data_IF_160007604391
#
_entry.id   IF_160007604391
#
_cell.length_a   1.000
_cell.length_b   1.000
_cell.length_c   1.000
_cell.angle_alpha   90.00
_cell.angle_beta   90.00
_cell.angle_gamma   90.00
#
_symmetry.space_group_name_H-M   'P 1'
#
loop_
_entity.id
_entity.type
_entity.pdbx_description
1 polymer ?
#
# COMPACT_ATOMS: atom_id res chain seq x y z
N UNK A 1 1.25 12.26 -19.36
CA UNK A 1 2.31 12.26 -18.11
C UNK A 1 2.92 11.31 -17.47
N UNK A 2 4.81 12.08 -17.64
CA UNK A 2 5.68 11.07 -17.25
C UNK A 2 5.70 10.48 -15.86
N UNK A 3 5.54 9.21 -15.24
CA UNK A 3 5.05 8.37 -14.02
C UNK A 3 6.36 7.87 -13.43
N UNK A 4 6.81 7.89 -12.74
CA UNK A 4 7.81 7.19 -11.66
C UNK A 4 7.33 6.49 -10.48
N UNK A 5 7.40 5.12 -11.00
CA UNK A 5 6.95 3.92 -9.68
C UNK A 5 8.53 3.77 -8.90
N UNK A 6 8.00 3.58 -7.80
CA UNK A 6 8.72 3.88 -6.63
C UNK A 6 8.64 2.56 -5.92
N UNK A 7 9.15 1.50 -5.57
CA UNK A 7 8.53 0.49 -4.78
C UNK A 7 9.72 0.83 -3.71
N UNK A 8 9.13 0.71 -1.91
CA UNK A 8 10.03 1.17 -1.16
C UNK A 8 9.77 -0.25 -0.39
N UNK A 9 11.19 -0.70 -0.15
CA UNK A 9 11.23 -2.28 0.75
C UNK A 9 12.78 -1.70 1.62
N UNK A 10 12.60 -2.23 3.34
CA UNK A 10 13.76 -2.24 3.72
C UNK A 10 13.88 -3.19 4.42
N UNK A 11 15.30 -3.67 4.98
CA UNK A 11 16.14 -5.02 5.70
C UNK A 11 15.44 -4.72 6.53
N UNK A 12 14.74 -3.67 7.90
CA UNK A 12 14.28 -3.84 9.24
C UNK A 12 12.80 -4.02 9.49
N UNK A 13 12.32 -5.29 8.72
CA UNK A 13 10.75 -5.64 9.26
C UNK A 13 10.81 -6.21 10.51
N UNK A 14 9.78 -5.91 11.32
CA UNK A 14 9.34 -5.90 13.08
C UNK A 14 8.48 -7.11 13.14
N UNK A 15 7.10 -7.10 12.42
CA UNK A 15 6.41 -8.37 12.43
C UNK A 15 6.61 -9.47 11.55
N UNK A 16 7.13 -9.24 10.01
CA UNK A 16 7.85 -10.83 10.17
C UNK A 16 9.17 -10.35 9.43
N UNK A 17 10.76 -10.85 10.25
CA UNK A 17 11.86 -10.68 9.73
C UNK A 17 12.27 -11.05 8.58
N UNK A 18 12.96 -10.40 7.48
CA UNK A 18 13.03 -10.44 6.50
C UNK A 18 11.85 -10.68 5.38
N UNK A 19 10.90 -9.91 5.80
CA UNK A 19 9.74 -10.05 4.87
C UNK A 19 9.88 -9.95 3.29
N UNK A 20 10.71 -8.87 2.94
CA UNK A 20 10.79 -8.73 1.87
C UNK A 20 11.05 -9.82 0.75
N UNK A 21 11.84 -10.33 1.49
CA UNK A 21 12.95 -11.70 0.76
C UNK A 21 11.78 -13.19 0.74
N UNK A 22 11.14 -13.31 1.76
CA UNK A 22 10.56 -14.64 2.40
C UNK A 22 9.68 -15.06 1.39
N UNK A 23 9.66 -15.93 0.97
CA UNK A 23 8.56 -16.51 -0.10
C UNK A 23 6.74 -16.73 0.42
N UNK A 24 6.36 -16.00 -0.62
CA UNK A 24 4.93 -16.08 -0.49
C UNK A 24 4.80 -16.48 -1.78
N UNK A 25 3.89 -17.48 -1.86
CA UNK A 25 3.06 -18.23 -2.85
C UNK A 25 4.53 -18.74 -4.32
N UNK A 26 5.27 -19.12 -3.45
CA UNK A 26 6.73 -19.88 -4.07
C UNK A 26 7.43 -18.11 -4.64
N UNK A 27 7.54 -17.01 -4.59
CA UNK A 27 8.19 -16.03 -4.66
C UNK A 27 8.66 -14.96 -3.65
N UNK A 28 9.51 -13.87 -3.66
CA UNK A 28 9.86 -13.42 -2.60
C UNK A 28 8.57 -12.31 -2.69
N UNK A 29 8.31 -12.12 -1.35
CA UNK A 29 7.18 -10.90 -1.11
C UNK A 29 7.28 -9.60 -2.46
N UNK A 30 8.74 -8.79 -2.31
CA UNK A 30 9.01 -7.92 -3.02
C UNK A 30 8.77 -8.30 -4.56
N UNK A 31 8.68 -9.83 -5.01
CA UNK A 31 8.54 -10.24 -6.36
C UNK A 31 7.16 -9.64 -7.31
N UNK A 32 6.13 -10.13 -6.00
CA UNK A 32 4.79 -9.76 -6.24
C UNK A 32 4.79 -7.95 -7.04
N UNK A 33 4.67 -6.94 -6.67
CA UNK A 33 4.88 -6.23 -6.38
C UNK A 33 5.57 -5.31 -7.59
N UNK A 34 6.85 -6.10 -7.78
CA UNK A 34 7.47 -5.11 -8.46
C UNK A 34 7.37 -5.80 -10.24
N UNK A 35 6.92 -7.18 -10.36
CA UNK A 35 5.67 -8.04 -11.85
C UNK A 35 4.67 -7.09 -11.61
N UNK A 36 3.73 -7.04 -11.10
CA UNK A 36 2.48 -6.02 -10.92
C UNK A 36 3.47 -4.21 -11.86
N UNK A 37 3.97 -3.91 -11.28
CA UNK A 37 4.92 -2.37 -11.75
C UNK A 37 5.54 -2.47 -13.15
N UNK A 38 6.05 -3.44 -13.28
CA UNK A 38 6.44 -4.05 -14.60
C UNK A 38 5.69 -3.84 -15.60
N UNK A 39 4.71 -4.60 -15.33
CA UNK A 39 3.76 -5.20 -16.25
C UNK A 39 2.72 -3.87 -16.43
N UNK A 40 2.71 -2.64 -15.85
CA UNK A 40 2.15 -1.21 -16.53
C UNK A 40 2.50 -0.80 -16.79
N UNK A 41 2.20 -0.12 -18.38
CA UNK A 41 3.02 0.29 -19.26
C UNK A 41 2.33 2.06 -18.64
N UNK A 42 1.69 2.21 -18.04
CA UNK A 42 1.44 3.62 -17.62
C UNK A 42 2.98 3.96 -16.88
N UNK A 43 3.49 3.15 -16.02
CA UNK A 43 4.73 3.64 -15.81
C UNK A 43 6.12 3.92 -16.12
N UNK A 44 6.23 5.04 -16.61
CA UNK A 44 7.72 4.88 -17.39
C UNK A 44 9.39 4.43 -17.08
N UNK A 45 9.21 4.65 -15.70
CA UNK A 45 10.32 3.86 -14.98
C UNK A 45 9.64 3.36 -13.11
N UNK A 46 10.45 2.15 -13.24
CA UNK A 46 10.05 1.28 -12.25
C UNK A 46 11.66 1.16 -11.43
N UNK A 47 11.51 2.23 -9.98
CA UNK A 47 12.57 1.38 -9.23
C UNK A 47 12.40 1.27 -7.95
N UNK A 48 13.83 1.02 -7.57
CA UNK A 48 13.45 0.33 -5.84
C UNK A 48 14.26 1.48 -4.94
N UNK A 49 13.47 1.45 -3.58
CA UNK A 49 14.98 2.04 -2.93
C UNK A 49 14.17 1.23 -1.90
N UNK A 50 15.67 1.30 -1.31
CA UNK A 50 16.18 -0.08 -0.69
C UNK A 50 17.49 0.88 0.25
N UNK A 51 17.67 0.35 1.88
CA UNK A 51 19.03 0.51 2.26
C UNK A 51 19.94 -1.43 2.15
N UNK A 52 19.04 -2.30 2.17
CA UNK A 52 19.48 -3.91 1.76
C UNK A 52 19.92 -3.89 0.91
N UNK A 53 21.35 -4.14 0.58
CA UNK A 53 21.51 -5.19 -0.50
C UNK A 53 21.26 -6.38 -0.79
N UNK A 54 20.38 -7.09 0.18
CA UNK A 54 20.44 -8.63 -0.58
C UNK A 54 18.91 -8.06 -1.14
N UNK A 55 17.95 -7.12 -0.69
CA UNK A 55 16.84 -6.83 -1.26
C UNK A 55 17.31 -6.25 -2.20
N UNK A 56 17.77 -5.18 -3.10
CA UNK A 56 18.92 -4.87 -4.03
C UNK A 56 19.47 -5.64 -5.17
N UNK A 57 19.63 -6.84 -4.39
CA UNK A 57 20.09 -7.79 -5.47
C UNK A 57 18.58 -8.66 -6.05
N UNK A 58 18.20 -9.09 -5.05
CA UNK A 58 16.94 -9.80 -5.68
C UNK A 58 15.75 -8.89 -6.84
N UNK A 59 16.11 -8.08 -6.28
CA UNK A 59 15.36 -6.56 -7.12
C UNK A 59 16.08 -6.25 -8.88
N UNK A 60 17.31 -6.66 -8.68
CA UNK A 60 17.99 -6.36 -10.03
C UNK A 60 17.73 -7.77 -10.70
N UNK A 61 17.95 -8.93 -9.97
CA UNK A 61 17.25 -10.49 -10.48
C UNK A 61 15.96 -10.31 -11.15
N UNK A 62 15.18 -9.65 -10.68
CA UNK A 62 13.73 -9.35 -11.15
C UNK A 62 13.68 -8.46 -12.72
N UNK A 63 14.55 -7.52 -12.60
CA UNK A 63 14.86 -6.81 -13.02
C UNK A 63 14.16 -5.38 -13.18
N UNK A 64 13.99 -4.88 -11.73
CA UNK A 64 13.80 -3.75 -11.38
C UNK A 64 14.94 -2.77 -11.15
N UNK A 65 14.74 -1.63 -11.78
CA UNK A 65 16.09 -0.33 -11.68
C UNK A 65 16.38 -0.25 -10.40
N UNK A 66 17.33 -0.27 -9.60
CA UNK A 66 17.79 0.20 -8.15
C UNK A 66 19.28 1.05 -8.37
N UNK A 67 18.55 2.41 -8.79
CA UNK A 67 19.66 3.24 -9.66
C UNK A 67 20.83 3.82 -7.94
N UNK A 68 20.22 3.68 -6.97
CA UNK A 68 20.84 3.91 -4.96
C UNK A 68 20.63 3.00 -4.06
N UNK A 69 21.79 3.10 -3.12
CA UNK A 69 21.27 2.34 -2.08
C UNK A 69 20.94 3.71 -1.20
N UNK A 70 20.05 3.34 -0.59
CA UNK A 70 18.96 4.66 0.60
C UNK A 70 20.30 4.82 1.32
N UNK A 71 20.37 6.00 1.99
CA UNK A 71 20.57 6.26 2.93
C UNK A 71 20.05 5.60 4.31
N UNK A 72 21.03 5.31 5.48
CA UNK A 72 20.50 4.61 6.44
C UNK A 72 19.70 5.08 7.44
N UNK A 73 19.85 6.39 7.47
CA UNK A 73 18.64 7.91 8.41
C UNK A 73 17.22 7.60 7.54
N UNK A 74 17.16 7.28 6.25
CA UNK A 74 16.03 7.14 5.22
C UNK A 74 15.21 6.13 5.96
N UNK A 75 15.93 4.89 6.69
CA UNK A 75 15.41 2.98 6.68
C UNK A 75 15.03 3.09 7.95
N UNK A 76 15.07 3.78 8.98
CA UNK A 76 14.80 3.85 10.16
C UNK A 76 12.97 3.48 10.82
N UNK A 77 12.87 2.79 11.30
CA UNK A 77 11.58 2.57 11.90
C UNK A 77 10.33 3.62 11.74
N UNK A 78 10.98 4.77 12.46
CA UNK A 78 9.66 5.95 12.56
C UNK A 78 10.42 6.81 11.64
N UNK A 79 11.23 6.54 10.40
CA UNK A 79 11.20 7.15 9.18
C UNK A 79 9.96 7.91 8.78
N UNK A 80 9.44 8.83 8.37
CA UNK A 80 7.94 8.80 7.31
C UNK A 80 8.55 8.57 5.88
N UNK A 81 7.72 8.30 5.39
CA UNK A 81 7.86 7.73 3.89
C UNK A 81 7.96 8.96 2.86
N UNK A 82 7.21 10.36 3.48
CA UNK A 82 7.49 11.52 2.53
C UNK A 82 9.56 11.80 1.93
N UNK A 83 9.90 11.74 3.07
CA UNK A 83 11.23 11.94 2.54
C UNK A 83 11.78 11.12 2.10
N UNK A 84 11.70 9.85 1.94
CA UNK A 84 12.30 8.05 1.27
C UNK A 84 11.70 8.71 0.21
N UNK A 85 10.35 9.22 -0.75
CA UNK A 85 10.14 9.35 -1.37
C UNK A 85 11.06 10.72 -2.02
N UNK A 86 10.57 11.85 -1.69
CA UNK A 86 11.30 13.14 -1.78
C UNK A 86 13.17 12.86 -2.09
N UNK A 87 13.76 11.77 -1.63
CA UNK A 87 15.17 11.23 -2.01
C UNK A 87 14.95 10.82 -3.17
N UNK A 88 14.46 9.76 -3.20
CA UNK A 88 14.09 9.20 -4.49
C UNK A 88 14.20 10.35 -5.93
N UNK A 89 13.46 10.90 -5.90
CA UNK A 89 12.71 11.82 -7.03
C UNK A 89 13.89 12.75 -7.27
N UNK A 90 14.59 12.93 -6.09
CA UNK A 90 15.63 14.20 -6.29
C UNK A 90 16.86 13.34 -6.60
N UNK A 91 17.09 12.31 -6.62
CA UNK A 91 18.14 11.32 -6.90
C UNK A 91 17.69 11.31 -8.68
N UNK A 92 17.02 10.77 -8.88
CA UNK A 92 16.03 10.52 -10.45
C UNK A 92 16.34 12.30 -11.35
N UNK A 93 16.22 12.96 -10.72
CA UNK A 93 16.27 14.13 -11.86
C UNK A 93 18.01 14.36 -11.66
N UNK A 94 18.67 14.60 -10.47
CA UNK A 94 20.34 14.98 -10.28
C UNK A 94 21.00 14.12 -11.16
N UNK A 95 20.63 12.47 -11.22
CA UNK A 95 21.95 11.80 -11.40
C UNK A 95 21.15 10.77 -12.72
N UNK A 96 20.04 10.70 -12.85
CA UNK A 96 19.09 9.77 -14.48
C UNK A 96 18.79 10.88 -15.04
N UNK A 97 18.94 12.26 -14.60
CA UNK A 97 18.32 13.56 -15.91
C UNK A 97 16.93 12.85 -15.75
N UNK A 98 15.97 12.33 -14.91
CA UNK A 98 14.48 11.84 -15.05
C UNK A 98 13.77 12.82 -14.30
N UNK A 99 12.90 13.79 -14.64
CA UNK A 99 12.05 14.56 -14.27
C UNK A 99 10.62 13.84 -14.65
N UNK A 100 10.01 13.47 -13.24
CA UNK A 100 8.79 13.04 -13.21
C UNK A 100 7.41 13.89 -12.71
N UNK A 101 6.39 14.02 -13.52
CA UNK A 101 5.44 14.38 -13.17
C UNK A 101 4.00 13.65 -12.38
N UNK A 102 4.49 12.91 -12.12
CA UNK A 102 3.80 11.82 -10.52
C UNK A 102 4.55 10.74 -10.30
N UNK A 103 4.25 10.67 -9.25
CA UNK A 103 4.81 9.41 -8.48
C UNK A 103 4.00 8.27 -8.23
N UNK A 104 4.66 7.56 -8.13
CA UNK A 104 3.64 5.97 -7.51
C UNK A 104 4.53 5.31 -6.81
N UNK A 105 4.17 5.34 -5.92
CA UNK A 105 4.45 4.52 -4.44
C UNK A 105 3.96 2.91 -3.89
N UNK A 106 4.76 1.86 -4.51
CA UNK A 106 3.99 0.64 -4.33
C UNK A 106 4.67 -0.19 -3.27
N UNK A 107 3.96 -0.59 -1.99
CA UNK A 107 4.44 -1.21 -1.04
C UNK A 107 4.10 -2.64 -1.07
N UNK A 108 5.48 -3.48 -0.97
CA UNK A 108 5.60 -4.68 -1.12
C UNK A 108 4.55 -5.79 -0.17
N UNK A 109 4.32 -4.85 0.90
CA UNK A 109 2.78 -5.62 1.72
C UNK A 109 1.79 -5.44 1.04
N UNK A 110 1.49 -5.27 -0.11
CA UNK A 110 0.41 -4.81 -0.79
C UNK A 110 0.13 -6.20 -2.13
N UNK A 111 0.61 -7.50 -1.71
CA UNK A 111 1.21 -8.63 -3.40
C UNK A 111 0.07 -8.96 -4.30
N UNK A 112 -1.31 -8.64 -3.78
CA UNK A 112 -2.46 -8.72 -4.39
C UNK A 112 -2.60 -7.71 -5.52
N UNK A 113 -2.16 -6.17 -5.59
CA UNK A 113 -2.23 -5.19 -6.05
C UNK A 113 -1.59 -5.84 -7.90
N UNK A 114 -2.54 -5.37 -8.79
CA UNK A 114 -2.55 -5.68 -9.84
C UNK A 114 -1.74 -4.53 -11.03
N UNK A 115 -1.28 -4.32 -12.42
CA UNK A 115 -1.15 -3.84 -13.42
C UNK A 115 -2.45 -3.14 -13.95
N UNK A 116 -3.69 -3.59 -13.77
CA UNK A 116 -4.65 -2.63 -13.79
C UNK A 116 -4.88 -1.66 -12.61
N UNK A 117 -4.76 -2.06 -11.58
CA UNK A 117 -5.24 -1.31 -10.26
C UNK A 117 -4.05 0.17 -9.87
N UNK A 118 -2.47 -0.56 -10.49
CA UNK A 118 -1.78 0.88 -11.08
C UNK A 118 -2.50 1.74 -11.96
N UNK A 119 -2.87 1.12 -13.39
CA UNK A 119 -3.47 2.11 -14.47
C UNK A 119 -4.67 2.54 -14.24
N UNK A 120 -5.35 2.01 -13.36
CA UNK A 120 -6.32 2.87 -13.09
C UNK A 120 -6.62 4.04 -12.42
N UNK A 121 -5.68 3.98 -11.64
CA UNK A 121 -5.41 4.62 -10.43
C UNK A 121 -5.03 5.75 -11.07
N UNK A 122 -3.77 5.93 -12.01
CA UNK A 122 -3.14 6.74 -13.06
C UNK A 122 -3.90 7.67 -13.61
N UNK A 123 -5.15 6.65 -14.67
CA UNK A 123 -6.27 7.58 -15.31
C UNK A 123 -7.32 8.12 -14.69
N UNK A 124 -7.42 7.76 -13.21
CA UNK A 124 -8.36 8.57 -11.94
C UNK A 124 -7.88 9.77 -11.72
N UNK A 125 -5.83 10.14 -11.51
CA UNK A 125 -5.15 11.08 -11.30
C UNK A 125 -5.23 11.72 -12.66
N UNK A 126 -5.30 11.50 -13.45
CA UNK A 126 -4.85 12.53 -14.84
C UNK A 126 -6.39 13.03 -15.05
N UNK A 127 -7.97 12.19 -15.13
CA UNK A 127 -8.82 12.86 -15.72
C UNK A 127 -9.49 13.74 -14.42
N UNK A 128 -9.16 13.29 -12.90
CA UNK A 128 -9.98 14.74 -12.07
C UNK A 128 -9.03 15.47 -11.67
N UNK A 129 -8.25 15.66 -12.10
CA UNK A 129 -6.75 17.01 -11.56
C UNK A 129 -6.66 17.12 -10.61
N UNK A 130 -6.57 15.82 -9.40
CA UNK A 130 -6.53 15.75 -8.26
C UNK A 130 -5.04 16.43 -7.91
N UNK A 131 -4.57 16.36 -6.63
CA UNK A 131 -2.91 16.38 -6.32
C UNK A 131 -2.38 15.04 -5.83
N UNK A 132 -3.64 13.82 -5.64
CA UNK A 132 -3.35 12.57 -5.21
C UNK A 132 -4.71 11.61 -5.67
N UNK A 133 -4.20 10.58 -5.83
CA UNK A 133 -5.32 9.06 -5.10
C UNK A 133 -4.34 8.27 -4.46
N UNK A 134 -5.11 7.58 -3.79
CA UNK A 134 -4.87 6.72 -2.66
C UNK A 134 -5.87 5.20 -3.06
N UNK A 135 -5.54 4.04 -2.83
CA UNK A 135 -6.49 3.13 -3.05
C UNK A 135 -7.16 3.10 -1.57
N UNK A 136 -8.50 2.84 -2.02
CA UNK A 136 -8.93 2.10 -0.37
C UNK A 136 -10.09 0.87 -1.05
N UNK A 137 -10.81 0.06 0.04
CA UNK A 137 -12.06 -0.78 0.55
C UNK A 137 -12.68 -0.94 0.82
N UNK A 138 -13.52 -0.98 0.62
CA UNK A 138 -14.65 -0.85 1.89
C UNK A 138 -14.62 -1.28 3.18
N UNK A 139 -15.33 -0.64 4.06
CA UNK A 139 -14.75 -1.56 5.35
C UNK A 139 -16.01 -2.06 5.91
N UNK A 140 -15.84 -3.71 6.32
CA UNK A 140 -16.44 -4.48 6.35
C UNK A 140 -17.24 -3.95 7.91
N UNK A 141 -18.83 -4.43 7.39
CA UNK A 141 -19.99 -4.21 8.18
C UNK A 141 -19.38 -3.98 9.91
N UNK A 142 -18.67 -4.83 10.39
CA UNK A 142 -18.46 -5.34 11.74
C UNK A 142 -17.38 -3.94 12.22
N UNK A 143 -16.07 -3.70 11.62
CA UNK A 143 -15.46 -2.70 11.62
C UNK A 143 -15.78 -1.42 11.47
N UNK A 144 -17.18 -1.32 10.82
CA UNK A 144 -17.65 -0.09 10.45
C UNK A 144 -17.26 1.13 11.15
N UNK A 145 -17.53 2.55 11.54
CA UNK A 145 -17.05 3.47 12.26
C UNK A 145 -17.82 4.08 13.07
N UNK A 146 -19.34 3.82 12.97
CA UNK A 146 -20.97 4.04 13.29
C UNK A 146 -20.78 2.93 14.14
N UNK A 147 -20.05 1.70 14.36
CA UNK A 147 -20.23 0.85 15.37
C UNK A 147 -19.16 0.41 16.20
N UNK A 148 -18.51 1.59 16.13
CA UNK A 148 -16.97 1.50 17.05
C UNK A 148 -17.52 1.78 17.90
N UNK A 149 -17.02 1.74 19.22
CA UNK A 149 -17.52 1.69 20.80
C UNK A 149 -15.89 2.71 21.51
N UNK A 150 -15.95 3.73 22.20
CA UNK A 150 -14.97 4.13 22.82
C UNK A 150 -15.37 3.95 24.64
N UNK A 151 -14.41 3.11 25.00
CA UNK A 151 -14.80 2.31 26.39
C UNK A 151 -13.69 3.55 27.51
N UNK A 152 -14.60 3.58 28.58
CA UNK A 152 -13.95 4.28 29.71
C UNK A 152 -13.06 3.56 31.06
N UNK A 153 -12.35 4.48 31.73
CA UNK A 153 -11.81 3.66 32.91
C UNK A 153 -12.33 3.02 33.55
N UNK A 154 -13.77 3.95 33.43
CA UNK A 154 -15.35 2.94 34.67
C UNK A 154 -15.65 1.45 33.66
N UNK A 155 -15.35 1.63 32.38
CA UNK A 155 -16.12 0.42 31.78
C UNK A 155 -17.32 0.81 30.79
N UNK A 156 -17.82 2.02 30.94
CA UNK A 156 -18.92 2.81 30.24
C UNK A 156 -18.60 2.78 28.88
N UNK A 157 -19.54 2.55 28.00
CA UNK A 157 -19.17 1.98 26.36
C UNK A 157 -20.42 3.63 25.71
N UNK A 158 -19.49 4.21 24.71
CA UNK A 158 -20.22 5.25 23.93
C UNK A 158 -19.83 4.77 22.35
N UNK A 159 -20.96 5.08 21.28
CA UNK A 159 -20.79 5.23 19.96
C UNK A 159 -19.17 6.27 19.98
N UNK A 160 -18.31 5.68 19.08
CA UNK A 160 -17.20 6.70 19.04
C UNK A 160 -17.04 7.58 18.23
N UNK A 161 -17.72 7.37 17.11
CA UNK A 161 -18.05 8.83 16.33
C UNK A 161 -18.85 9.68 16.74
N UNK A 162 -19.78 9.15 17.16
CA UNK A 162 -21.03 10.27 17.84
C UNK A 162 -20.73 10.78 19.06
N UNK A 163 -20.42 10.08 19.69
CA UNK A 163 -20.21 10.31 21.40
C UNK A 163 -21.49 9.89 22.26
N UNK A 164 -22.98 9.27 21.28
CA UNK A 164 -23.89 8.85 22.17
C UNK A 164 -23.93 7.84 22.74
N UNK A 165 -25.41 7.19 23.43
CA UNK A 165 -25.23 5.77 23.89
C UNK A 165 -25.14 5.07 22.91
N UNK A 166 -24.93 3.61 23.25
CA UNK A 166 -25.12 2.40 22.43
C UNK A 166 -26.23 2.44 21.97
N UNK A 167 -27.53 2.64 22.91
CA UNK A 167 -28.70 2.21 22.09
C UNK A 167 -29.44 2.98 21.32
N UNK A 168 -28.53 3.98 20.40
CA UNK A 168 -28.84 4.58 19.51
C UNK A 168 -28.05 4.17 18.02
N UNK A 169 -26.86 3.28 18.39
CA UNK A 169 -26.72 2.64 16.89
C UNK A 169 -27.18 1.85 15.98
N UNK A 170 -26.96 2.20 14.43
CA UNK A 170 -27.34 1.36 13.92
C UNK A 170 -27.67 0.09 13.69
N UNK A 171 -28.54 -0.41 13.68
CA UNK A 171 -28.64 -1.94 14.07
C UNK A 171 -28.47 -2.50 12.64
N UNK A 172 -29.05 -2.09 11.47
CA UNK A 172 -29.17 -2.64 10.22
C UNK A 172 -28.52 -2.21 9.67
N UNK A 173 -27.24 -3.24 8.49
CA UNK A 173 -25.74 -3.46 7.90
C UNK A 173 -26.66 -2.17 6.63
N UNK A 174 -27.44 -2.51 6.10
CA UNK A 174 -28.02 -1.93 4.83
C UNK A 174 -28.42 -0.20 5.34
N UNK A 175 -28.27 0.34 6.33
CA UNK A 175 -28.78 1.63 6.89
C UNK A 175 -27.38 2.27 7.16
N UNK A 176 -26.92 1.90 6.96
CA UNK A 176 -24.97 2.36 7.51
C UNK A 176 -24.40 3.00 6.41
N UNK A 177 -24.01 4.00 6.75
CA UNK A 177 -23.40 5.00 5.26
C UNK A 177 -22.47 4.19 5.12
N UNK A 178 -21.91 4.41 3.64
CA UNK A 178 -20.44 4.17 2.82
C UNK A 178 -19.84 4.49 3.43
N UNK A 179 -18.21 3.95 3.74
CA UNK A 179 -17.23 3.90 4.54
C UNK A 179 -16.44 3.04 3.81
N UNK A 180 -15.08 4.08 3.60
CA UNK A 180 -13.88 3.35 2.77
C UNK A 180 -12.45 3.20 4.18
N UNK A 181 -11.76 2.50 3.49
CA UNK A 181 -10.35 2.43 4.73
C UNK A 181 -9.37 2.27 3.67
N UNK A 182 -8.27 3.05 3.46
CA UNK A 182 -6.91 3.12 3.19
C UNK A 182 -6.34 2.04 3.06
N UNK A 183 -5.90 1.16 2.38
CA UNK A 183 -5.52 -0.34 1.95
C UNK A 183 -4.28 -0.53 1.77
N UNK A 184 -3.20 0.86 1.80
CA UNK A 184 -1.82 0.85 1.18
C UNK A 184 -1.39 0.37 0.54
N UNK A 185 -1.93 -0.34 -0.77
CA UNK A 185 -1.76 -0.57 -1.91
C UNK A 185 -1.13 0.14 -2.78
N UNK A 186 -2.17 1.34 -3.34
CA UNK A 186 -1.24 2.59 -4.02
C UNK A 186 -1.52 3.95 -3.30
N UNK A 187 -0.25 4.43 -3.75
CA UNK A 187 -0.80 6.24 -3.47
C UNK A 187 0.59 6.32 -4.89
N UNK A 188 -0.70 7.17 -5.13
CA UNK A 188 -0.24 8.33 -6.52
C UNK A 188 -0.72 9.85 -6.34
N UNK A 189 0.70 10.84 -6.48
CA UNK A 189 0.43 12.30 -6.42
C UNK A 189 1.37 12.67 -7.05
N UNK A 190 1.36 13.60 -8.16
CA UNK A 190 1.53 14.72 -8.52
C UNK A 190 2.86 15.08 -7.83
N UNK A 191 4.47 15.32 -8.80
CA UNK A 191 5.61 15.50 -8.14
C UNK A 191 5.43 16.77 -7.47
N UNK A 192 4.60 18.07 -7.79
CA UNK A 192 4.35 19.25 -7.16
C UNK A 192 4.90 19.21 -6.06
N UNK A 193 3.56 18.54 -5.40
CA UNK A 193 3.27 18.35 -3.64
C UNK A 193 4.43 18.06 -2.84
N UNK A 194 5.02 17.03 -3.37
CA UNK A 194 6.36 16.71 -2.35
C UNK A 194 7.37 17.86 -1.93
N UNK A 195 7.17 18.73 -2.93
CA UNK A 195 8.15 19.83 -2.64
C UNK A 195 7.62 21.21 -2.75
N UNK A 196 6.27 21.49 -2.06
CA UNK A 196 5.73 23.01 -1.71
C UNK A 196 6.26 23.37 0.08
N UNK A 197 5.89 24.45 0.28
CA UNK A 197 6.10 24.45 1.81
C UNK A 197 5.42 23.85 2.76
N UNK A 198 4.15 22.87 2.34
CA UNK A 198 4.36 22.11 3.56
C UNK A 198 3.71 20.70 2.78
N UNK A 199 5.22 20.67 2.29
CA UNK A 199 4.90 18.78 1.30
C UNK A 199 3.97 18.10 2.22
N UNK A 200 3.12 16.86 1.49
CA UNK A 200 2.67 15.85 1.68
C UNK A 200 2.85 14.82 -0.01
N UNK A 201 2.09 13.61 0.53
CA UNK A 201 2.43 12.53 -0.27
C UNK A 201 0.63 12.70 -0.66
N UNK A 202 -0.19 13.60 0.08
CA UNK A 202 -1.32 13.78 -0.35
C UNK A 202 -1.95 15.17 -1.11
N UNK A 203 -1.36 15.89 -0.73
CA UNK A 203 -1.64 17.38 -1.53
C UNK A 203 -2.74 18.12 -0.63
N UNK A 204 -3.60 18.67 -1.28
CA UNK A 204 -5.07 19.47 -1.07
C UNK A 204 -6.38 18.54 -1.38
N UNK A 205 -6.36 17.94 -2.58
CA UNK A 205 -7.26 17.30 -3.64
C UNK A 205 -7.22 15.78 -3.48
N UNK A 206 -7.65 15.31 -2.78
CA UNK A 206 -7.70 13.68 -2.84
C UNK A 206 -8.61 13.11 -3.56
N UNK A 207 -8.40 11.83 -4.27
CA UNK A 207 -9.51 11.27 -5.06
C UNK A 207 -9.15 9.72 -4.71
N UNK A 208 -10.33 9.04 -3.87
CA UNK A 208 -10.03 7.33 -4.00
C UNK A 208 -10.38 6.46 -4.63
N UNK A 209 -9.26 5.89 -5.26
CA UNK A 209 -9.34 4.68 -6.05
C UNK A 209 -9.89 2.86 -5.28
N UNK A 210 -10.92 3.23 -5.66
CA UNK A 210 -11.53 2.00 -5.15
C UNK A 210 -11.20 0.52 -5.47
N UNK A 211 -10.69 -0.42 -5.00
CA UNK A 211 -10.18 -1.91 -5.13
C UNK A 211 -11.32 -2.90 -4.36
N UNK A 212 -11.20 -3.72 -4.96
CA UNK A 212 -11.77 -5.19 -4.63
C UNK A 212 -11.33 -5.62 -3.23
N UNK A 213 -11.89 -6.05 -2.14
CA UNK A 213 -11.74 -6.48 -1.01
C UNK A 213 -10.36 -7.36 -0.83
N UNK A 214 -10.65 -8.52 -1.81
CA UNK A 214 -10.17 -9.62 -2.22
C UNK A 214 -8.61 -9.23 -2.77
N UNK A 215 -8.14 -7.98 -3.13
CA UNK A 215 -6.87 -7.60 -3.97
C UNK A 215 -6.21 -6.40 -2.86
N UNK A 216 -7.12 -6.06 -1.48
CA UNK A 216 -6.73 -4.90 -0.85
C UNK A 216 -5.92 -5.43 0.31
N UNK A 217 -5.39 -6.25 0.63
CA UNK A 217 -4.97 -7.17 1.66
C UNK A 217 -3.07 -6.69 1.84
N UNK A 218 -3.20 -6.55 3.50
CA UNK A 218 -1.76 -5.39 3.54
C UNK A 218 -1.33 -6.59 4.23
N UNK A 219 0.25 -6.95 4.05
CA UNK A 219 0.42 -7.94 5.00
C UNK A 219 1.66 -7.18 6.42
N UNK A 220 1.33 -7.28 7.28
CA UNK A 220 1.80 -6.69 8.40
C UNK A 220 2.45 -8.19 9.47
N UNK A 221 1.41 -9.19 9.72
CA UNK A 221 1.58 -9.94 10.17
C UNK A 221 1.62 -11.15 9.90
N UNK A 222 2.16 -12.62 10.32
CA UNK A 222 1.94 -14.14 9.63
C UNK A 222 0.26 -14.92 9.35
N UNK A 223 -0.30 -13.56 10.14
CA UNK A 223 -2.04 -14.54 9.77
C UNK A 223 -2.59 -13.68 8.65
N UNK A 224 -2.22 -12.33 8.11
CA UNK A 224 -2.30 -11.33 6.66
C UNK A 224 -1.52 -12.14 5.98
N UNK A 225 -0.14 -13.04 6.00
CA UNK A 225 0.46 -13.80 4.98
C UNK A 225 -0.07 -14.96 4.97
N UNK A 226 -0.77 -15.79 5.46
CA UNK A 226 -1.74 -17.24 5.30
C UNK A 226 -2.91 -16.45 4.95
N UNK A 227 -3.40 -15.31 5.02
CA UNK A 227 -4.77 -15.15 4.42
C UNK A 227 -4.09 -14.86 2.59
N UNK A 228 -3.03 -13.92 2.90
CA UNK A 228 -2.68 -13.46 1.15
C UNK A 228 -2.03 -15.24 0.55
N UNK A 229 -1.57 -16.22 1.15
CA UNK A 229 -1.28 -17.51 0.28
C UNK A 229 -2.72 -18.12 -0.41
N UNK A 230 -3.40 -17.45 0.60
CA UNK A 230 -5.11 -18.21 0.58
C UNK A 230 -5.33 -17.45 -1.14
N UNK A 231 -5.06 -16.09 -1.10
CA UNK A 231 -6.59 -15.29 -1.98
C UNK A 231 -5.30 -15.87 -3.11
N UNK A 232 -3.88 -15.88 -3.29
CA UNK A 232 -3.03 -15.74 -4.17
C UNK A 232 -3.46 -16.88 -5.05
N UNK A 233 -3.51 -18.32 -4.22
CA UNK A 233 -4.14 -19.64 -4.53
C UNK A 233 -5.76 -19.67 -4.86
N UNK A 234 -6.28 -19.22 -4.87
CA UNK A 234 -7.91 -18.74 -5.18
C UNK A 234 -7.29 -18.28 -6.66
N UNK A 235 -6.83 -16.87 -6.40
CA UNK A 235 -6.38 -16.46 -7.80
C UNK A 235 -6.13 -17.11 -9.14
N UNK A 236 -5.52 -18.14 -8.66
CA UNK A 236 -4.77 -18.84 -9.69
C UNK A 236 -5.70 -20.44 -9.89
N UNK A 237 -7.15 -20.39 -9.44
CA UNK A 237 -7.75 -21.73 -9.47
C UNK A 237 -7.29 -22.68 -9.08
N UNK A 238 -6.52 -22.57 -7.89
CA UNK A 238 -6.47 -24.08 -6.80
C UNK A 238 -7.63 -24.11 -6.10
N UNK A 239 -7.77 -25.23 -5.59
CA UNK A 239 -8.81 -25.51 -4.42
C UNK A 239 -8.19 -25.14 -3.70
N UNK A 240 -9.23 -24.44 -2.43
CA UNK A 240 -8.78 -23.84 -1.55
C UNK A 240 -8.39 -25.10 -0.30
N UNK A 241 -7.28 -24.93 -0.39
CA UNK A 241 -6.58 -25.70 0.98
C UNK A 241 -7.28 -25.28 1.81
N UNK A 242 -8.30 -26.23 3.05
CA UNK A 242 -8.27 -26.36 4.57
C UNK A 242 -7.14 -25.93 5.39
N UNK A 243 -7.83 -24.58 5.89
CA UNK A 243 -6.96 -23.91 6.92
C UNK A 243 -6.40 -25.05 8.03
N UNK A 244 -5.03 -24.71 8.10
CA UNK A 244 -4.44 -25.76 8.94
C UNK A 244 -4.95 -26.11 10.33
N UNK A 245 -5.84 -25.40 10.43
CA UNK A 245 -6.32 -25.67 12.35
C UNK A 245 -7.76 -26.69 12.45
N UNK A 246 -7.77 -27.88 11.54
CA UNK A 246 -8.71 -28.94 11.93
C UNK A 246 -7.66 -30.41 11.59
N UNK A 247 -6.72 -30.82 12.35
CA UNK A 247 -6.08 -31.88 13.02
C UNK A 247 -6.49 -32.01 14.25
N UNK A 248 -7.44 -32.26 14.63
CA UNK A 248 -8.07 -32.79 16.18
C UNK A 248 -6.53 -33.61 16.70
#
# INVERSE_FOLDING_TARGET
MRVLGIVTARGGSKGIPGKNLKLLAGKPLLAHTILAARSCRSLDRVILSTEDEAIAAAARELGCDVPFIRPSNLALDETPHLPVIQHAVRWMEERAAYRADAVMILQPTSPLRTADDIRGSLELLERSGADSVLSVSEVPGHHHPMRILRVDDKGEAVLFVTGDPVRKRINRRQDLPEAWVMNGAIYACLTRVLFVDNPSLFGDRVVAYKMPVERAISIDDMHDWAEAERLIAVAQGKPEGLPPHKRL
#
